data_IF_187316710320
#
_entry.id   IF_187316710320
#
_cell.length_a   1.000
_cell.length_b   1.000
_cell.length_c   1.000
_cell.angle_alpha   90.00
_cell.angle_beta   90.00
_cell.angle_gamma   90.00
#
_symmetry.space_group_name_H-M   'P 1'
#
loop_
_entity.id
_entity.type
_entity.pdbx_description
1 polymer ?
#
# COMPACT_ATOMS: atom_id res chain seq x y z
N UNK A 1 -8.89 8.64 -24.51
CA UNK A 1 -9.63 10.15 -24.98
C UNK A 1 -10.99 9.49 -24.09
N UNK A 2 -11.50 8.67 -23.85
CA UNK A 2 -13.41 8.85 -23.11
C UNK A 2 -12.65 9.15 -21.35
N UNK A 3 -11.55 9.07 -20.95
CA UNK A 3 -11.48 9.56 -19.49
C UNK A 3 -11.47 11.03 -19.68
N UNK A 4 -10.65 11.69 -20.41
CA UNK A 4 -11.04 13.15 -20.70
C UNK A 4 -12.31 13.89 -20.55
N UNK A 5 -12.97 12.61 -21.97
CA UNK A 5 -14.63 12.87 -22.28
C UNK A 5 -15.72 12.94 -21.06
N UNK A 6 -15.04 12.30 -20.51
CA UNK A 6 -16.52 12.00 -19.42
C UNK A 6 -16.05 12.98 -18.06
N UNK A 7 -14.67 13.57 -17.54
CA UNK A 7 -14.45 14.04 -16.41
C UNK A 7 -13.03 14.73 -16.65
N UNK A 8 -14.03 16.40 -17.48
CA UNK A 8 -12.70 17.20 -17.95
C UNK A 8 -13.00 18.11 -16.73
N UNK A 9 -13.01 18.17 -15.89
CA UNK A 9 -12.97 19.62 -14.57
C UNK A 9 -11.48 18.98 -14.05
N UNK A 10 -10.50 18.03 -14.43
CA UNK A 10 -9.03 17.28 -13.77
C UNK A 10 -8.49 17.81 -15.56
N UNK A 11 -6.92 18.31 -15.45
CA UNK A 11 -6.45 18.25 -16.55
C UNK A 11 -5.61 17.00 -16.48
N UNK A 12 -5.96 16.23 -17.11
CA UNK A 12 -5.09 14.63 -17.03
C UNK A 12 -4.07 14.50 -17.57
N UNK A 13 -4.01 15.51 -19.02
CA UNK A 13 -2.42 16.08 -19.46
C UNK A 13 -1.58 16.02 -18.78
N UNK A 14 -1.89 17.14 -17.81
CA UNK A 14 -0.86 18.00 -17.06
C UNK A 14 -0.55 17.07 -16.13
N UNK A 15 -2.04 16.39 -15.38
CA UNK A 15 -1.32 15.46 -13.95
C UNK A 15 -0.36 14.31 -14.46
N UNK A 16 -1.02 13.28 -15.97
CA UNK A 16 -0.06 12.37 -16.29
C UNK A 16 1.38 12.67 -16.43
N UNK A 17 1.72 13.96 -16.93
CA UNK A 17 3.04 14.66 -17.27
C UNK A 17 3.66 14.80 -16.11
N UNK A 18 2.99 15.35 -15.16
CA UNK A 18 3.58 15.71 -13.28
C UNK A 18 4.25 14.37 -13.06
N UNK A 19 3.06 13.49 -12.67
CA UNK A 19 3.39 12.27 -12.50
C UNK A 19 4.11 11.45 -13.29
N UNK A 20 4.95 11.92 -14.65
CA UNK A 20 5.99 10.98 -15.70
C UNK A 20 5.63 9.81 -16.00
N UNK A 21 3.93 9.88 -16.01
CA UNK A 21 3.36 8.35 -16.68
C UNK A 21 2.91 8.69 -18.05
N UNK A 22 2.18 7.21 -18.72
CA UNK A 22 1.84 7.86 -20.03
C UNK A 22 0.57 6.53 -20.07
N UNK A 23 0.10 6.10 -19.22
CA UNK A 23 -1.09 5.15 -19.60
C UNK A 23 -1.75 4.85 -20.69
N UNK A 24 -2.17 3.66 -21.15
CA UNK A 24 -2.91 3.25 -22.46
C UNK A 24 -4.36 3.19 -22.08
N UNK A 25 -4.26 2.69 -20.71
CA UNK A 25 -6.02 2.59 -20.11
C UNK A 25 -5.55 3.21 -18.48
N UNK A 26 -6.68 3.19 -18.10
CA UNK A 26 -6.91 3.71 -16.77
C UNK A 26 -8.61 3.09 -16.50
N UNK A 27 -8.57 2.41 -15.22
CA UNK A 27 -9.50 1.50 -14.83
C UNK A 27 -10.22 2.95 -13.62
N UNK A 28 -11.04 3.30 -13.95
CA UNK A 28 -12.26 4.48 -13.44
C UNK A 28 -13.12 3.11 -12.18
N UNK A 29 -12.48 3.01 -10.86
CA UNK A 29 -13.12 2.25 -10.25
C UNK A 29 -14.65 2.54 -9.30
N UNK A 30 -14.85 3.39 -9.48
CA UNK A 30 -15.96 4.48 -9.18
C UNK A 30 -16.66 5.45 -9.98
N UNK A 31 -17.54 4.87 -11.11
CA UNK A 31 -17.64 6.14 -12.02
C UNK A 31 -18.55 7.19 -11.46
N UNK A 32 -19.43 6.93 -10.44
CA UNK A 32 -20.54 7.84 -9.96
C UNK A 32 -19.57 8.90 -8.93
N UNK A 33 -18.88 8.29 -8.16
CA UNK A 33 -17.65 8.93 -7.25
C UNK A 33 -17.35 10.17 -8.31
N UNK A 34 -16.58 9.58 -9.47
CA UNK A 34 -15.74 10.44 -10.42
C UNK A 34 -16.72 11.52 -11.00
N UNK A 35 -18.08 11.09 -11.63
CA UNK A 35 -19.13 12.15 -12.00
C UNK A 35 -19.36 13.23 -11.13
N UNK A 36 -19.48 12.74 -9.35
CA UNK A 36 -19.72 13.75 -8.88
C UNK A 36 -18.52 14.73 -8.19
N UNK A 37 -17.67 14.30 -8.18
CA UNK A 37 -16.43 15.04 -8.08
C UNK A 37 -16.08 15.78 -9.47
N UNK A 38 -16.27 15.76 -10.42
CA UNK A 38 -16.28 16.10 -11.67
C UNK A 38 -17.18 17.89 -11.75
N UNK A 39 -18.18 17.55 -11.28
CA UNK A 39 -19.18 18.54 -11.01
C UNK A 39 -18.77 19.31 -9.67
N UNK A 40 -18.06 18.45 -8.68
CA UNK A 40 -18.22 19.47 -7.56
C UNK A 40 -16.93 20.23 -7.96
N UNK A 41 -15.69 20.14 -8.54
CA UNK A 41 -14.72 20.83 -8.94
C UNK A 41 -14.86 22.17 -9.87
N UNK A 42 -16.16 21.70 -10.93
CA UNK A 42 -16.19 22.79 -11.65
C UNK A 42 -17.02 23.91 -11.20
N UNK A 43 -17.89 23.39 -9.91
CA UNK A 43 -18.82 23.93 -9.16
C UNK A 43 -18.50 24.75 -8.09
N UNK A 44 -17.62 24.16 -7.02
CA UNK A 44 -16.75 24.72 -6.20
C UNK A 44 -15.66 25.71 -6.28
N UNK A 45 -16.35 27.39 -5.70
CA UNK A 45 -15.15 28.13 -5.65
C UNK A 45 -13.28 27.54 -5.58
N UNK A 46 -12.48 27.97 -5.93
CA UNK A 46 -11.65 27.82 -5.95
C UNK A 46 -10.49 27.96 -4.41
N UNK A 47 -11.10 28.94 -4.19
CA UNK A 47 -10.60 29.15 -2.69
C UNK A 47 -10.90 28.28 -1.39
N UNK A 48 -12.35 27.80 -1.79
CA UNK A 48 -12.73 26.33 -1.25
C UNK A 48 -11.85 25.24 -1.50
N UNK A 49 -11.68 24.92 -2.76
CA UNK A 49 -10.97 23.88 -2.49
C UNK A 49 -9.31 24.15 -2.89
N UNK A 50 -8.87 24.87 -2.56
CA UNK A 50 -8.08 25.67 -2.15
C UNK A 50 -7.29 25.37 -0.68
N UNK A 51 -8.66 25.35 0.74
CA UNK A 51 -8.44 25.39 2.10
C UNK A 51 -8.76 24.12 2.20
N UNK A 52 -9.19 23.64 1.57
CA UNK A 52 -9.52 21.67 1.58
C UNK A 52 -8.11 21.30 1.34
N UNK A 53 -7.62 21.35 0.05
CA UNK A 53 -6.68 20.83 -0.06
C UNK A 53 -4.73 21.69 1.27
N UNK A 54 -5.12 22.58 1.60
CA UNK A 54 -4.40 22.82 2.37
C UNK A 54 -4.57 21.95 3.71
N UNK A 55 -5.99 22.03 4.29
CA UNK A 55 -6.43 21.35 5.29
C UNK A 55 -6.01 19.79 5.22
N UNK A 56 -5.85 19.11 4.01
CA UNK A 56 -5.41 17.80 3.82
C UNK A 56 -3.83 17.72 4.21
N UNK A 57 -3.40 18.86 3.06
CA UNK A 57 -1.77 18.47 3.79
C UNK A 57 -1.07 18.88 5.67
N UNK A 58 -1.96 19.77 5.74
CA UNK A 58 -1.52 20.14 6.94
C UNK A 58 -1.82 18.83 8.18
N UNK A 59 -3.29 18.05 7.77
CA UNK A 59 -3.52 16.83 8.83
C UNK A 59 -2.54 15.60 8.19
N UNK A 60 -1.96 15.81 6.81
CA UNK A 60 -1.36 14.37 6.69
C UNK A 60 0.69 14.96 7.19
N UNK A 61 0.64 16.68 7.63
CA UNK A 61 1.57 16.61 8.04
C UNK A 61 2.43 16.74 9.67
N UNK A 62 0.49 16.97 10.42
CA UNK A 62 0.63 17.04 12.05
C UNK A 62 1.17 16.35 12.39
N UNK A 63 1.48 14.71 11.99
CA UNK A 63 2.32 13.20 13.24
C UNK A 63 3.74 13.55 12.95
N UNK A 64 4.17 14.30 12.24
CA UNK A 64 5.61 14.38 11.75
C UNK A 64 6.05 15.94 12.40
N UNK A 65 5.32 16.70 12.52
CA UNK A 65 5.69 18.15 13.46
C UNK A 65 5.94 18.15 15.10
N UNK A 66 5.58 19.34 15.96
CA UNK A 66 6.26 19.36 16.96
C UNK A 66 4.66 18.94 17.61
N UNK A 67 4.56 19.17 19.07
CA UNK A 67 3.61 18.28 19.93
C UNK A 67 2.76 19.16 19.83
N UNK A 68 2.62 20.14 19.19
CA UNK A 68 1.17 20.65 19.43
C UNK A 68 0.59 20.09 17.97
N UNK A 69 1.23 20.10 16.96
CA UNK A 69 0.67 19.71 16.15
C UNK A 69 0.36 18.19 16.36
N UNK A 70 0.92 17.11 17.28
CA UNK A 70 0.92 16.05 17.39
C UNK A 70 -0.36 15.60 18.01
N UNK A 71 -0.77 16.68 19.28
CA UNK A 71 -1.76 16.50 20.28
C UNK A 71 -3.00 16.51 19.15
N UNK A 72 -3.09 17.96 18.52
CA UNK A 72 -4.39 18.11 17.96
C UNK A 72 -4.33 17.21 17.00
N UNK A 73 -3.67 16.23 16.46
CA UNK A 73 -3.80 14.96 15.31
C UNK A 73 -4.67 13.77 16.03
N UNK A 74 -3.44 14.03 17.51
CA UNK A 74 -4.22 12.83 18.37
C UNK A 74 -5.56 12.84 18.89
N UNK A 75 -5.93 14.15 19.07
CA UNK A 75 -6.90 14.38 19.71
C UNK A 75 -8.26 13.94 18.86
N UNK A 76 -7.84 14.08 17.76
CA UNK A 76 -8.88 13.52 16.42
C UNK A 76 -9.27 12.59 16.52
N UNK A 77 -8.13 12.03 15.70
CA UNK A 77 -8.19 10.86 15.19
C UNK A 77 -7.55 9.67 16.44
N UNK A 78 -6.84 9.75 17.60
CA UNK A 78 -6.84 8.88 18.49
C UNK A 78 -7.53 8.66 19.15
N UNK A 79 -8.25 9.72 19.89
CA UNK A 79 -8.87 10.16 20.67
C UNK A 79 -10.35 10.20 20.49
N UNK A 80 -10.95 10.71 19.87
CA UNK A 80 -12.14 11.30 19.47
C UNK A 80 -12.72 9.94 18.29
N UNK A 81 -11.71 9.36 17.42
CA UNK A 81 -12.44 8.93 15.97
C UNK A 81 -12.05 7.28 16.87
N UNK A 82 -10.95 6.80 17.68
CA UNK A 82 -10.33 5.47 17.94
C UNK A 82 -10.67 5.31 19.47
N UNK A 83 -11.19 6.05 20.11
CA UNK A 83 -11.09 5.87 21.28
C UNK A 83 -9.64 5.89 22.26
N UNK A 84 -8.46 6.00 21.65
CA UNK A 84 -7.72 5.92 22.79
C UNK A 84 -7.27 6.92 24.02
N UNK A 85 -6.89 6.56 24.56
CA UNK A 85 -6.60 7.67 25.76
C UNK A 85 -5.27 8.59 25.72
N UNK A 86 -4.33 7.47 25.57
CA UNK A 86 -3.48 8.25 25.89
C UNK A 86 -2.55 7.66 24.38
N UNK A 87 -1.40 8.40 23.57
CA UNK A 87 -0.28 8.33 22.75
C UNK A 87 0.56 7.23 22.60
N UNK A 88 0.45 6.33 21.65
CA UNK A 88 1.98 5.42 22.01
C UNK A 88 3.60 5.83 22.40
N UNK A 89 3.85 5.34 23.37
CA UNK A 89 5.05 6.26 23.66
C UNK A 89 6.22 6.53 22.17
N UNK A 90 7.12 7.27 21.96
CA UNK A 90 7.78 8.50 21.39
C UNK A 90 8.68 6.70 20.62
N UNK A 91 9.22 6.37 21.56
CA UNK A 91 9.87 5.25 20.39
C UNK A 91 9.24 4.35 20.16
N UNK A 92 8.14 3.70 20.14
CA UNK A 92 7.25 3.19 19.40
C UNK A 92 6.72 3.88 17.97
N UNK A 93 6.28 4.89 18.15
CA UNK A 93 6.11 6.36 16.97
C UNK A 93 7.07 6.08 16.17
N UNK A 94 8.23 6.52 16.55
CA UNK A 94 9.32 6.69 15.42
C UNK A 94 9.47 5.42 15.26
N UNK A 95 9.84 4.36 15.89
CA UNK A 95 10.22 2.90 15.08
C UNK A 95 9.30 3.02 13.79
N UNK A 96 7.86 3.35 13.97
CA UNK A 96 6.93 2.82 12.48
C UNK A 96 7.62 3.38 11.84
N UNK A 97 8.34 4.06 11.64
CA UNK A 97 8.92 5.21 10.78
C UNK A 97 9.57 4.55 9.80
N UNK A 98 11.03 3.87 10.16
CA UNK A 98 11.37 2.98 9.13
C UNK A 98 10.84 1.79 9.00
N UNK A 99 9.83 1.33 9.48
CA UNK A 99 9.17 0.00 9.14
C UNK A 99 8.12 0.41 7.85
N UNK A 100 7.73 1.74 7.62
CA UNK A 100 6.65 2.22 7.21
C UNK A 100 7.73 2.61 5.59
N UNK A 101 8.43 3.28 5.41
CA UNK A 101 9.15 3.44 4.61
C UNK A 101 10.00 2.82 3.97
N UNK A 102 10.92 1.61 4.72
CA UNK A 102 12.05 1.11 4.95
C UNK A 102 11.56 -0.41 4.92
N UNK A 103 9.97 -1.03 4.95
CA UNK A 103 9.67 -1.96 5.16
C UNK A 103 10.17 -3.42 5.13
N UNK A 104 10.65 -3.74 3.87
CA UNK A 104 11.96 -4.75 3.83
C UNK A 104 13.07 -4.95 3.85
N UNK A 105 13.94 -3.60 4.19
CA UNK A 105 15.29 -3.53 4.60
C UNK A 105 15.41 -4.15 6.16
N UNK A 106 14.01 -3.16 6.90
CA UNK A 106 13.74 -3.65 8.31
C UNK A 106 13.72 -5.42 8.24
N UNK A 107 12.94 -5.85 7.38
CA UNK A 107 12.46 -7.25 7.53
C UNK A 107 13.68 -7.86 7.18
N UNK A 108 14.44 -7.61 6.30
CA UNK A 108 15.78 -8.22 6.19
C UNK A 108 16.58 -8.34 7.36
N UNK A 109 16.43 -7.28 8.35
CA UNK A 109 17.21 -7.42 9.39
C UNK A 109 16.62 -8.11 10.53
N UNK A 110 14.95 -8.27 10.49
CA UNK A 110 14.04 -9.14 11.16
C UNK A 110 14.63 -10.16 11.06
N UNK A 111 14.50 -10.43 10.04
CA UNK A 111 14.43 -12.47 9.55
C UNK A 111 15.82 -13.21 9.54
N UNK A 112 17.28 -12.19 9.54
CA UNK A 112 18.09 -12.50 9.75
C UNK A 112 18.35 -12.93 11.48
N UNK A 113 17.88 -12.57 12.47
CA UNK A 113 17.67 -12.38 13.39
C UNK A 113 16.74 -12.98 14.30
N UNK A 114 15.58 -13.26 13.41
CA UNK A 114 14.19 -14.17 14.44
C UNK A 114 13.17 -14.62 13.14
N UNK A 115 13.85 -15.07 12.03
CA UNK A 115 13.67 -16.05 11.01
C UNK A 115 14.08 -17.05 10.95
N UNK A 116 14.41 -18.52 11.62
CA UNK A 116 14.86 -19.63 11.06
C UNK A 116 14.78 -20.60 9.82
N UNK A 117 15.74 -20.55 9.23
CA UNK A 117 14.97 -21.45 7.80
C UNK A 117 14.10 -22.66 7.91
N UNK A 118 14.75 -23.37 8.93
CA UNK A 118 13.10 -24.44 9.49
C UNK A 118 12.08 -24.31 9.73
N UNK A 119 11.92 -23.28 9.99
CA UNK A 119 10.19 -22.45 10.33
C UNK A 119 9.97 -22.47 8.74
N UNK A 120 10.73 -21.85 7.87
CA UNK A 120 9.77 -21.93 6.54
C UNK A 120 9.60 -23.42 6.29
N UNK A 121 10.95 -24.28 6.21
CA UNK A 121 10.26 -25.63 5.88
C UNK A 121 9.42 -26.29 6.44
N UNK A 122 8.75 -25.41 7.47
CA UNK A 122 7.70 -26.55 8.15
C UNK A 122 6.60 -25.92 7.57
N UNK A 123 6.60 -24.79 7.43
CA UNK A 123 5.94 -24.14 6.94
C UNK A 123 5.16 -24.37 5.36
N UNK A 124 6.45 -24.26 4.61
CA UNK A 124 5.90 -25.38 3.14
C UNK A 124 5.20 -26.74 3.12
N UNK A 125 5.75 -27.59 4.16
CA UNK A 125 4.91 -28.84 4.01
C UNK A 125 3.38 -28.22 4.85
N UNK A 126 2.98 -27.63 5.64
CA UNK A 126 2.18 -27.38 5.82
C UNK A 126 0.70 -27.12 4.84
N UNK A 127 1.34 -25.94 4.28
CA UNK A 127 0.92 -25.53 3.28
C UNK A 127 0.58 -26.65 1.93
N UNK A 128 1.43 -27.34 1.85
CA UNK A 128 1.05 -28.39 1.25
C UNK A 128 0.36 -29.45 1.20
N UNK A 129 0.50 -29.69 2.40
CA UNK A 129 -1.03 -30.67 3.28
C UNK A 129 -2.26 -30.04 2.99
N UNK A 130 -2.49 -28.64 3.53
CA UNK A 130 -3.47 -28.02 3.26
C UNK A 130 -3.95 -27.73 1.50
N UNK A 131 -3.55 -27.28 0.53
CA UNK A 131 -3.37 -27.79 -0.66
C UNK A 131 -3.99 -29.08 -0.88
N UNK A 132 -3.28 -30.29 -0.44
CA UNK A 132 -4.13 -31.51 -0.92
C UNK A 132 -5.35 -31.56 -0.34
N UNK A 133 -5.86 -31.59 0.80
CA UNK A 133 -7.27 -31.15 1.52
C UNK A 133 -7.79 -30.26 1.03
N UNK A 134 -7.37 -29.43 0.52
CA UNK A 134 -8.64 -28.27 -0.12
C UNK A 134 -8.96 -29.34 -1.62
N UNK A 135 -8.05 -29.68 -1.91
CA UNK A 135 -8.04 -30.44 -3.56
C UNK A 135 -9.12 -31.43 -3.69
N UNK A 136 -9.06 -32.61 -2.01
CA UNK A 136 -9.73 -33.47 -2.08
C UNK A 136 -11.17 -33.17 -1.46
N UNK A 137 -11.60 -31.81 -1.39
CA UNK A 137 -12.71 -31.22 -0.53
C UNK A 137 -13.26 -30.95 -2.03
N UNK A 138 -12.56 -30.33 -3.05
CA UNK A 138 -13.40 -29.76 -4.11
C UNK A 138 -13.89 -30.77 -4.55
N UNK A 139 -13.32 -31.84 -5.05
CA UNK A 139 -13.29 -33.32 -5.81
C UNK A 139 -15.30 -33.88 -5.23
N UNK A 140 -15.06 -33.10 -3.92
CA UNK A 140 -16.26 -34.31 -2.76
C UNK A 140 -17.38 -33.26 -3.22
N UNK A 141 -17.14 -32.13 -3.06
CA UNK A 141 -18.60 -31.08 -3.05
C UNK A 141 -20.08 -30.78 -4.23
N UNK A 142 -20.99 -32.02 -3.75
CA UNK A 142 -21.69 -32.03 -4.77
C UNK A 142 -22.78 -31.17 -5.18
N UNK A 143 -22.46 -29.84 -4.97
CA UNK A 143 -23.54 -28.45 -5.44
C UNK A 143 -22.36 -27.67 -6.47
N UNK A 144 -20.71 -28.14 -6.96
CA UNK A 144 -20.27 -28.07 -7.93
C UNK A 144 -20.30 -29.22 -9.26
N UNK A 145 -20.54 -28.29 -10.10
CA UNK A 145 -20.45 -29.49 -11.96
C UNK A 145 -18.73 -29.36 -11.72
N UNK A 146 -18.78 -30.65 -12.50
CA UNK A 146 -17.27 -31.00 -12.75
C UNK A 146 -16.63 -30.04 -13.45
N UNK A 147 -17.41 -29.14 -14.41
CA UNK A 147 -16.47 -28.42 -15.07
C UNK A 147 -16.16 -26.97 -14.28
N UNK A 148 -16.46 -27.08 -12.84
CA UNK A 148 -16.53 -25.84 -12.45
C UNK A 148 -15.22 -26.52 -11.41
N UNK A 149 -15.23 -27.65 -10.99
CA UNK A 149 -14.07 -28.17 -10.16
C UNK A 149 -12.71 -28.29 -10.95
N UNK A 150 -13.26 -28.95 -12.19
CA UNK A 150 -11.46 -29.06 -13.03
C UNK A 150 -11.26 -27.09 -12.45
N UNK A 151 -11.57 -26.38 -13.24
CA UNK A 151 -11.64 -24.60 -12.99
C UNK A 151 -10.76 -24.45 -11.58
N UNK A 152 -11.69 -24.95 -10.73
CA UNK A 152 -10.86 -24.74 -9.34
C UNK A 152 -9.74 -25.76 -9.12
N UNK A 153 -9.65 -26.77 -9.56
CA UNK A 153 -8.15 -27.67 -9.86
C UNK A 153 -7.14 -26.62 -10.40
N UNK A 154 -7.70 -26.26 -11.61
CA UNK A 154 -6.59 -25.66 -12.38
C UNK A 154 -6.05 -23.95 -11.30
N UNK A 155 -7.22 -23.34 -10.77
CA UNK A 155 -6.90 -22.08 -10.08
C UNK A 155 -6.25 -22.71 -8.30
N UNK A 156 -6.18 -24.10 -7.82
CA UNK A 156 -5.29 -24.64 -6.89
C UNK A 156 -3.85 -25.15 -7.50
N UNK A 157 -4.05 -25.74 -8.57
CA UNK A 157 -2.39 -25.65 -8.98
C UNK A 157 -1.63 -24.43 -9.29
N UNK A 158 -2.67 -23.30 -9.33
CA UNK A 158 -1.37 -22.33 -9.67
C UNK A 158 -1.17 -21.41 -8.64
N UNK A 159 -1.08 -21.82 -7.34
CA UNK A 159 -1.51 -21.09 -6.41
C UNK A 159 0.21 -21.06 -6.33
N UNK A 160 0.52 -19.84 -5.89
CA UNK A 160 2.37 -19.38 -6.08
C UNK A 160 1.85 -18.69 -4.51
N UNK A 161 3.16 -19.30 -3.59
CA UNK A 161 3.35 -19.65 -2.14
C UNK A 161 4.30 -19.12 -1.46
N UNK A 162 4.49 -17.72 -0.59
CA UNK A 162 4.99 -16.83 -0.44
C UNK A 162 5.35 -16.68 0.89
N UNK A 163 6.70 -17.49 1.62
CA UNK A 163 6.32 -17.77 3.47
C UNK A 163 7.66 -16.78 3.78
N UNK A 164 7.22 -16.27 5.02
CA UNK A 164 8.37 -15.77 5.88
C UNK A 164 9.26 -14.37 4.77
N UNK A 165 9.72 -14.19 3.65
CA UNK A 165 10.64 -13.49 3.39
C UNK A 165 10.96 -13.66 1.82
N UNK A 166 10.87 -12.20 1.22
CA UNK A 166 11.65 -12.51 -0.21
C UNK A 166 13.03 -13.34 -0.89
N UNK A 167 12.57 -13.89 -1.59
CA UNK A 167 14.17 -14.09 -2.27
C UNK A 167 15.00 -12.94 -2.63
N UNK A 168 14.03 -11.87 -3.41
CA UNK A 168 14.83 -10.65 -3.89
C UNK A 168 14.08 -9.35 -3.31
N UNK A 169 15.08 -8.77 -2.13
CA UNK A 169 14.73 -7.50 -1.52
C UNK A 169 14.91 -6.63 -2.29
N UNK A 170 14.07 -5.55 -1.86
CA UNK A 170 13.61 -3.84 -2.45
C UNK A 170 15.16 -3.64 -2.49
N UNK A 171 15.51 -2.42 -3.91
CA UNK A 171 16.32 -1.73 -3.01
C UNK A 171 16.22 -0.60 -2.80
N UNK A 172 16.85 0.23 -1.67
CA UNK A 172 16.24 1.08 -1.11
C UNK A 172 17.46 2.09 -1.90
N UNK A 173 18.45 1.58 -2.65
CA UNK A 173 19.41 3.12 -3.44
C UNK A 173 19.62 4.30 -4.00
N UNK A 174 18.27 4.26 -4.23
CA UNK A 174 17.85 6.07 -4.86
C UNK A 174 16.94 6.76 -4.05
N UNK A 175 16.90 6.34 -2.75
CA UNK A 175 16.13 6.87 -1.03
C UNK A 175 16.84 7.34 -0.82
N UNK A 176 16.95 8.72 -0.79
CA UNK A 176 18.08 10.14 0.16
C UNK A 176 17.43 10.40 1.29
N UNK A 177 17.85 10.22 3.00
CA UNK A 177 17.55 10.28 3.80
C UNK A 177 18.39 11.15 4.23
N UNK A 178 18.70 12.89 4.52
CA UNK A 178 19.42 13.65 4.57
C UNK A 178 18.81 14.48 6.27
N UNK A 179 20.13 14.16 7.39
CA UNK A 179 19.75 13.87 9.02
C UNK A 179 20.28 15.48 8.79
N UNK A 180 20.37 16.71 8.05
CA UNK A 180 20.86 17.94 8.32
C UNK A 180 18.98 18.77 8.18
N UNK A 181 18.16 17.65 7.01
CA UNK A 181 16.96 18.41 6.83
C UNK A 181 16.21 18.04 8.34
N UNK A 182 15.21 18.76 8.49
CA UNK A 182 13.76 18.32 9.19
C UNK A 182 13.09 17.17 9.10
N UNK A 183 12.74 16.70 10.36
CA UNK A 183 11.85 15.38 10.09
C UNK A 183 10.65 15.18 9.19
N UNK A 184 9.98 16.40 8.66
CA UNK A 184 9.12 16.01 8.08
C UNK A 184 9.37 16.08 6.39
N UNK A 185 10.89 17.04 5.98
CA UNK A 185 11.14 16.76 4.78
C UNK A 185 11.51 15.92 4.52
N UNK A 186 12.44 14.61 5.44
CA UNK A 186 12.76 13.25 5.46
C UNK A 186 11.26 12.24 5.00
N UNK A 187 10.38 12.95 5.61
CA UNK A 187 9.23 12.30 5.36
C UNK A 187 8.69 12.18 4.25
N UNK A 188 8.76 13.55 3.29
CA UNK A 188 8.66 13.78 2.23
C UNK A 188 8.78 13.31 0.96
N UNK A 189 10.63 13.12 1.16
CA UNK A 189 11.25 12.44 0.20
C UNK A 189 10.85 10.78 0.32
N UNK A 190 10.93 10.17 1.31
CA UNK A 190 10.55 8.70 1.38
C UNK A 190 8.88 8.58 0.85
N UNK A 191 8.04 9.51 1.13
CA UNK A 191 6.48 9.48 0.49
C UNK A 191 6.60 9.70 -0.86
N UNK A 192 7.59 10.69 -1.68
CA UNK A 192 8.01 10.79 -3.00
C UNK A 192 8.40 9.82 -3.96
N UNK A 193 9.34 9.27 -2.91
CA UNK A 193 10.35 8.21 -3.63
C UNK A 193 9.30 6.86 -3.11
N UNK A 194 8.30 6.51 -2.49
CA UNK A 194 7.39 5.22 -2.62
C UNK A 194 6.87 5.29 -3.62
N UNK A 195 6.42 6.68 -4.38
CA UNK A 195 5.27 7.95 -5.07
C UNK A 195 6.11 7.03 -6.71
N UNK A 196 7.11 7.23 -6.75
CA UNK A 196 7.84 7.47 -7.95
C UNK A 196 8.06 5.95 -8.46
N UNK A 197 8.84 5.07 -7.00
CA UNK A 197 8.59 3.55 -7.26
C UNK A 197 7.19 3.08 -7.70
N UNK A 198 6.30 3.53 -7.06
CA UNK A 198 4.65 2.74 -7.62
C UNK A 198 4.75 3.21 -9.12
N UNK A 199 4.71 4.26 -9.68
CA UNK A 199 4.68 4.65 -10.86
C UNK A 199 5.35 4.02 -11.91
N UNK A 200 6.70 4.20 -11.53
CA UNK A 200 7.85 3.11 -12.35
C UNK A 200 7.21 2.27 -13.13
N UNK A 201 6.16 1.29 -12.38
CA UNK A 201 5.68 0.31 -12.59
C UNK A 201 4.38 0.31 -13.95
N UNK A 202 3.91 1.63 -14.18
CA UNK A 202 3.31 1.43 -15.55
C UNK A 202 3.85 1.16 -16.90
N UNK A 203 3.07 0.44 -16.97
CA UNK A 203 3.54 -0.20 -18.63
C UNK A 203 4.07 -1.17 -18.13
N UNK A 204 4.88 -1.75 -17.25
CA UNK A 204 5.47 -2.67 -17.41
C UNK A 204 5.00 -4.18 -16.82
N UNK A 205 5.37 -5.04 -17.15
CA UNK A 205 4.51 -6.61 -16.50
C UNK A 205 5.18 -6.65 -14.98
N UNK A 206 4.20 -7.02 -14.41
CA UNK A 206 3.52 -7.31 -13.24
C UNK A 206 5.34 -8.33 -12.62
N UNK A 207 5.62 -7.79 -11.59
CA UNK A 207 6.75 -9.10 -10.82
C UNK A 207 6.19 -9.85 -9.87
N UNK A 208 5.94 -11.02 -10.26
CA UNK A 208 5.48 -12.28 -8.99
C UNK A 208 6.36 -12.31 -8.22
N UNK A 209 7.45 -12.12 -8.08
CA UNK A 209 7.97 -11.94 -6.71
C UNK A 209 7.99 -10.88 -5.46
N UNK A 210 7.48 -9.44 -6.27
CA UNK A 210 6.83 -8.58 -5.59
C UNK A 210 6.01 -9.10 -4.23
N UNK A 211 6.71 -8.79 -2.91
CA UNK A 211 5.88 -9.09 -1.77
C UNK A 211 5.07 -7.74 -1.49
N UNK A 212 3.19 -8.28 -0.74
CA UNK A 212 2.40 -7.24 -0.49
C UNK A 212 2.58 -7.07 1.06
N UNK A 213 3.49 -7.63 1.81
CA UNK A 213 3.68 -7.50 3.33
C UNK A 213 5.11 -8.16 3.55
N UNK A 214 5.40 -7.02 4.24
CA UNK A 214 6.91 -7.03 5.34
C UNK A 214 6.78 -8.16 6.32
N UNK A 215 8.26 -9.23 6.32
CA UNK A 215 8.43 -10.40 6.47
C UNK A 215 8.09 -10.23 8.63
N UNK A 216 7.96 -8.61 9.12
CA UNK A 216 7.36 -8.42 10.82
C UNK A 216 6.48 -7.74 10.60
N UNK A 217 5.85 -8.30 9.49
CA UNK A 217 4.54 -7.67 9.48
C UNK A 217 3.55 -9.18 10.13
N UNK A 218 2.80 -9.30 11.07
CA UNK A 218 1.83 -10.15 12.15
C UNK A 218 0.13 -10.29 11.21
N UNK A 219 0.72 -10.89 9.97
CA UNK A 219 -0.70 -10.51 9.53
C UNK A 219 -0.23 -12.29 8.26
N UNK A 220 -1.23 -12.49 6.89
CA UNK A 220 -1.69 -13.24 6.18
C UNK A 220 -2.12 -12.90 4.72
#
# INVERSE_FOLDING_TARGET
ADLKKNYDAIDWKYLFDFAKINPERVIVCQPEYMEALDKLIETTPIEDLRYYLASQYLNAAAPYLDDNFYAASFDFYGRTMSGKQEPRPRWKRAMAIPNSALGEAVGEMYVEKFFPAEDKARMMTLVENLRTALGQHIDQLDWMSDSTKMRAREKLAAFHVKIGYPDKWKDYSTLEIDPTLSYWENIQRASEWATRDQLAKVGKAVDPEEWLMTPQTVNA
#
